data_IF_195517012848
#
_entry.id   IF_195517012848
#
_cell.length_a   1.000
_cell.length_b   1.000
_cell.length_c   1.000
_cell.angle_alpha   90.00
_cell.angle_beta   90.00
_cell.angle_gamma   90.00
#
_symmetry.space_group_name_H-M   'P 1'
#
loop_
_entity.id
_entity.type
_entity.pdbx_description
1 polymer ?
#
# COMPACT_ATOMS: atom_id res chain seq x y z
N UNK A 1 -16.41 4.27 -19.00
CA UNK A 1 -16.79 4.98 -18.08
C UNK A 1 -15.43 5.77 -18.05
N UNK A 2 -15.21 6.90 -18.63
CA UNK A 2 -13.74 7.67 -18.01
C UNK A 2 -13.60 7.61 -16.58
N UNK A 3 -12.63 7.76 -16.65
CA UNK A 3 -12.11 8.16 -14.62
C UNK A 3 -11.26 9.19 -14.42
N UNK A 4 -11.20 9.52 -13.29
CA UNK A 4 -10.31 10.75 -12.82
C UNK A 4 -9.66 9.84 -12.03
N UNK A 5 -8.30 9.78 -12.06
CA UNK A 5 -7.52 9.56 -11.10
C UNK A 5 -6.59 10.69 -9.74
N UNK A 6 -6.97 10.15 -8.66
CA UNK A 6 -6.11 11.29 -7.91
C UNK A 6 -5.74 10.69 -6.80
N UNK A 7 -4.04 11.00 -6.57
CA UNK A 7 -3.36 10.29 -5.70
C UNK A 7 -3.27 11.17 -4.72
N UNK A 8 -4.59 10.73 -3.50
CA UNK A 8 -4.00 10.99 -2.24
C UNK A 8 -3.25 10.23 -1.62
N UNK A 9 -2.23 9.89 -1.92
CA UNK A 9 -0.96 8.66 -1.59
C UNK A 9 -1.03 8.63 0.17
N UNK A 10 -1.30 10.16 1.04
CA UNK A 10 -1.53 10.23 2.09
C UNK A 10 -2.74 10.23 2.90
N UNK A 11 -3.61 9.28 2.52
CA UNK A 11 -5.07 8.72 2.67
C UNK A 11 -5.21 8.36 4.20
N UNK A 12 -4.11 7.80 4.97
CA UNK A 12 -4.24 7.18 5.88
C UNK A 12 -4.21 8.48 7.41
N UNK A 13 -3.46 9.37 6.57
CA UNK A 13 -3.03 10.93 7.40
C UNK A 13 -4.44 11.42 7.50
N UNK A 14 -5.13 10.97 6.11
CA UNK A 14 -6.32 11.63 6.35
C UNK A 14 -7.71 10.76 7.16
N UNK A 15 -7.54 9.56 7.28
CA UNK A 15 -8.11 8.91 7.71
C UNK A 15 -8.47 9.17 9.63
N UNK A 16 -7.23 9.67 9.91
CA UNK A 16 -6.78 10.47 11.01
C UNK A 16 -7.42 11.23 11.73
N UNK A 17 -8.30 12.40 10.74
CA UNK A 17 -8.33 13.73 10.97
C UNK A 17 -7.89 14.80 10.25
N UNK A 18 -7.82 16.30 10.75
CA UNK A 18 -7.32 17.44 10.27
C UNK A 18 -5.65 17.44 10.49
N UNK A 19 -5.31 17.23 9.19
CA UNK A 19 -4.01 16.77 8.97
C UNK A 19 -3.51 18.06 7.83
N UNK A 20 -2.53 18.71 8.21
CA UNK A 20 -1.58 19.79 7.68
C UNK A 20 -0.07 18.93 6.65
N UNK A 21 -0.88 18.76 5.30
CA UNK A 21 0.33 18.28 4.88
C UNK A 21 1.73 19.16 4.78
N UNK A 22 2.72 18.42 5.23
CA UNK A 22 4.29 18.95 4.95
C UNK A 22 4.32 18.60 3.40
N UNK A 23 5.39 20.07 2.76
CA UNK A 23 5.45 20.81 1.43
C UNK A 23 6.62 19.00 0.62
N UNK A 24 7.23 18.31 1.62
CA UNK A 24 8.26 17.36 1.25
C UNK A 24 6.94 16.12 0.72
N UNK A 25 5.77 15.69 1.59
CA UNK A 25 4.68 14.74 1.40
C UNK A 25 3.71 15.35 -0.08
N UNK A 26 3.39 16.82 0.01
CA UNK A 26 2.70 17.28 -1.12
C UNK A 26 3.61 16.81 -2.12
N UNK A 27 5.29 17.13 -2.18
CA UNK A 27 5.98 16.92 -3.10
C UNK A 27 6.03 15.33 -3.06
N UNK A 28 6.40 14.41 -2.71
CA UNK A 28 5.81 12.96 -2.97
C UNK A 28 4.62 12.84 -3.72
N UNK A 29 3.66 13.27 -3.12
CA UNK A 29 2.46 12.56 -3.92
C UNK A 29 2.69 13.19 -5.16
N UNK A 30 2.77 14.48 -5.61
CA UNK A 30 3.26 14.78 -7.29
C UNK A 30 3.79 13.71 -7.85
N UNK A 31 5.07 13.34 -7.48
CA UNK A 31 5.87 12.39 -8.06
C UNK A 31 5.35 10.85 -7.95
N UNK A 32 4.40 10.45 -7.31
CA UNK A 32 3.72 9.25 -7.41
C UNK A 32 2.75 9.58 -7.90
N UNK A 33 2.10 10.50 -8.70
CA UNK A 33 1.22 10.96 -9.70
C UNK A 33 0.85 9.81 -11.03
N UNK A 34 2.12 9.69 -11.25
CA UNK A 34 2.05 8.73 -12.78
C UNK A 34 2.54 7.07 -12.26
N UNK A 35 2.04 7.01 -11.43
CA UNK A 35 2.30 5.42 -10.80
C UNK A 35 0.49 4.97 -11.65
N UNK A 36 -0.39 6.32 -11.56
CA UNK A 36 -1.75 5.81 -12.43
C UNK A 36 -1.71 5.60 -13.67
N UNK A 37 -0.78 5.87 -14.37
CA UNK A 37 -0.43 4.70 -15.86
C UNK A 37 -0.60 3.94 -15.73
N UNK A 38 -0.26 2.70 -14.85
CA UNK A 38 -0.35 1.08 -14.94
C UNK A 38 -2.09 0.43 -15.40
N UNK A 39 -2.92 1.73 -14.63
CA UNK A 39 -3.71 1.39 -15.10
C UNK A 39 -4.72 2.10 -16.05
N UNK A 40 -4.44 3.46 -16.45
CA UNK A 40 -5.14 3.98 -16.77
C UNK A 40 -5.17 3.73 -18.63
N UNK A 41 -6.20 4.12 -19.30
CA UNK A 41 -6.23 4.09 -20.37
C UNK A 41 -7.06 5.46 -21.33
N UNK A 42 -6.79 5.78 -22.63
CA UNK A 42 -6.22 7.08 -23.47
C UNK A 42 -7.60 7.88 -22.68
N UNK A 43 -8.82 8.01 -22.79
CA UNK A 43 -9.28 8.60 -22.10
C UNK A 43 -10.03 8.92 -20.93
N UNK A 44 -8.96 8.21 -20.18
CA UNK A 44 -8.69 8.71 -18.33
C UNK A 44 -8.26 9.80 -18.25
N UNK A 45 -8.24 10.51 -17.03
CA UNK A 45 -7.53 11.80 -16.28
C UNK A 45 -6.47 11.70 -15.25
N UNK A 46 -5.38 12.02 -15.02
CA UNK A 46 -4.71 11.53 -13.70
C UNK A 46 -4.35 13.19 -13.53
N UNK A 47 -4.57 13.40 -12.18
CA UNK A 47 -4.49 14.96 -11.49
C UNK A 47 -3.06 14.99 -11.38
N UNK A 48 -2.00 15.82 -12.08
CA UNK A 48 -1.07 15.89 -11.56
C UNK A 48 -0.48 17.58 -11.66
N UNK A 49 -0.63 18.25 -10.67
CA UNK A 49 -0.50 19.92 -10.95
C UNK A 49 0.65 20.44 -11.29
N UNK A 50 1.89 19.59 -11.33
CA UNK A 50 3.82 19.83 -11.62
C UNK A 50 3.61 19.52 -13.19
N UNK A 51 4.74 20.50 -12.97
CA UNK A 51 4.74 20.44 -14.98
C UNK A 51 5.83 19.35 -15.33
N UNK A 52 5.57 18.60 -16.22
CA UNK A 52 5.64 17.06 -16.77
C UNK A 52 7.00 17.40 -17.56
N UNK A 53 7.98 16.54 -17.69
CA UNK A 53 8.91 16.90 -19.34
C UNK A 53 8.50 16.34 -20.40
N UNK A 54 8.60 16.96 -21.77
CA UNK A 54 7.96 16.60 -22.76
C UNK A 54 8.88 15.02 -22.78
N UNK A 55 10.25 14.72 -22.88
CA UNK A 55 10.56 13.74 -22.91
C UNK A 55 9.72 12.45 -21.97
N UNK A 56 9.34 12.95 -20.98
CA UNK A 56 8.36 11.82 -20.18
C UNK A 56 7.58 11.71 -20.86
N UNK A 57 6.40 12.93 -20.92
CA UNK A 57 4.97 12.46 -22.14
C UNK A 57 5.28 12.23 -23.77
N UNK A 58 6.12 12.16 -24.29
CA UNK A 58 6.63 11.69 -25.29
C UNK A 58 6.80 10.04 -25.34
N UNK A 59 7.26 9.26 -24.23
CA UNK A 59 7.50 8.20 -24.05
C UNK A 59 5.68 7.57 -23.64
N UNK A 60 5.08 8.20 -23.14
CA UNK A 60 3.71 7.71 -23.05
C UNK A 60 2.98 6.49 -24.37
N UNK A 61 3.54 7.59 -25.45
CA UNK A 61 2.90 6.62 -26.84
C UNK A 61 3.31 5.24 -26.97
N UNK A 62 3.98 4.60 -25.86
CA UNK A 62 4.90 3.09 -26.08
C UNK A 62 3.45 2.33 -25.07
N UNK A 63 2.70 2.95 -24.28
CA UNK A 63 1.37 2.44 -23.50
C UNK A 63 0.49 3.04 -24.71
N UNK A 64 0.08 3.44 -25.91
CA UNK A 64 -0.96 4.12 -26.21
C UNK A 64 -1.62 4.91 -25.61
N UNK A 65 -0.98 5.78 -24.49
CA UNK A 65 -1.42 6.87 -23.77
C UNK A 65 -1.17 8.24 -24.12
N UNK A 66 -1.75 9.25 -24.51
CA UNK A 66 -2.01 10.52 -24.93
C UNK A 66 -1.10 11.59 -24.16
N UNK A 67 -0.36 12.42 -23.81
CA UNK A 67 0.04 13.37 -22.92
C UNK A 67 -0.61 14.04 -22.40
N UNK A 68 -1.97 14.30 -22.90
CA UNK A 68 -3.33 15.35 -22.27
C UNK A 68 -3.83 14.49 -20.88
N UNK A 69 -3.61 13.00 -20.98
CA UNK A 69 -3.67 12.19 -19.97
C UNK A 69 -3.60 13.16 -18.47
N UNK A 70 -2.85 14.00 -18.01
CA UNK A 70 -2.37 14.49 -17.39
C UNK A 70 -2.99 15.89 -16.76
N UNK A 71 -4.34 16.11 -16.23
CA UNK A 71 -4.26 17.42 -16.04
C UNK A 71 -3.76 18.24 -14.66
N UNK A 72 -3.29 19.09 -15.27
CA UNK A 72 -2.51 20.29 -14.32
C UNK A 72 -3.67 21.39 -13.58
N UNK A 73 -4.58 21.75 -14.07
CA UNK A 73 -5.29 22.74 -13.73
C UNK A 73 -6.57 22.37 -13.14
N UNK A 74 -7.12 22.89 -12.38
CA UNK A 74 -8.35 22.27 -11.59
C UNK A 74 -10.00 22.62 -12.59
N UNK A 75 -9.38 23.80 -13.12
CA UNK A 75 -10.27 24.00 -14.32
C UNK A 75 -10.29 23.39 -14.99
N UNK A 76 -9.91 22.24 -16.13
CA UNK A 76 -9.90 21.47 -16.98
C UNK A 76 -10.16 20.48 -16.73
N UNK A 77 -10.82 20.10 -15.25
CA UNK A 77 -11.26 18.36 -14.99
C UNK A 77 -12.38 18.47 -15.52
N UNK A 78 -13.06 17.70 -16.44
CA UNK A 78 -14.05 17.22 -16.73
C UNK A 78 -15.40 16.44 -16.26
N UNK A 79 -15.99 17.23 -16.19
CA UNK A 79 -17.05 17.02 -14.99
C UNK A 79 -18.19 15.30 -15.47
N UNK A 80 -18.70 14.91 -14.65
CA UNK A 80 -19.29 13.35 -14.71
C UNK A 80 -18.56 12.21 -15.49
N UNK A 81 -17.19 12.18 -15.37
CA UNK A 81 -16.41 10.98 -14.50
C UNK A 81 -15.93 10.46 -13.66
N UNK A 82 -15.60 9.39 -13.45
CA UNK A 82 -15.96 8.38 -12.54
C UNK A 82 -14.66 8.94 -11.67
N UNK A 83 -15.19 9.19 -10.05
CA UNK A 83 -13.72 9.56 -9.22
C UNK A 83 -12.98 8.72 -8.63
N UNK A 84 -11.84 7.81 -9.31
CA UNK A 84 -10.91 7.14 -8.42
C UNK A 84 -9.54 7.99 -7.51
N UNK A 85 -10.34 8.05 -6.72
CA UNK A 85 -9.02 8.22 -5.47
C UNK A 85 -8.04 6.79 -5.17
N UNK A 86 -6.51 7.29 -4.49
CA UNK A 86 -5.85 6.24 -3.92
C UNK A 86 -7.06 5.94 -2.87
N UNK A 87 -7.21 6.45 -2.10
CA UNK A 87 -8.00 5.89 -1.18
C UNK A 87 -9.36 6.39 -0.90
N UNK A 88 -10.14 6.48 -0.32
CA UNK A 88 -11.73 7.16 0.02
C UNK A 88 -11.14 7.53 1.22
N UNK A 89 -11.26 9.48 1.83
CA UNK A 89 -11.28 10.05 2.55
C UNK A 89 -12.38 11.49 2.13
N UNK A 90 -12.74 11.86 3.87
CA UNK A 90 -13.63 12.79 3.48
C UNK A 90 -13.16 14.16 2.80
N UNK A 91 -12.05 13.77 2.36
CA UNK A 91 -10.85 15.22 1.62
C UNK A 91 -10.87 14.66 0.39
N UNK A 92 -10.82 13.78 0.13
CA UNK A 92 -11.27 12.89 -1.54
C UNK A 92 -12.45 12.97 -2.14
N UNK A 93 -13.58 12.64 -0.94
CA UNK A 93 -14.99 13.34 -1.80
C UNK A 93 -15.48 14.30 -1.53
N UNK A 94 -14.80 15.58 -0.66
CA UNK A 94 -14.85 16.37 -1.00
C UNK A 94 -14.57 17.36 -2.48
N UNK A 95 -13.11 17.17 -2.68
CA UNK A 95 -12.71 17.16 -3.96
C UNK A 95 -13.66 16.67 -5.08
N UNK A 96 -14.02 15.90 -5.00
CA UNK A 96 -14.62 15.22 -6.32
C UNK A 96 -15.82 15.64 -6.58
N UNK A 97 -16.96 15.81 -5.48
CA UNK A 97 -18.06 16.85 -5.63
C UNK A 97 -17.76 17.94 -6.09
N UNK A 98 -17.10 18.62 -5.78
CA UNK A 98 -16.56 20.07 -5.54
C UNK A 98 -16.67 20.63 -7.24
N UNK A 99 -15.71 19.16 -7.98
CA UNK A 99 -15.43 19.39 -9.41
C UNK A 99 -16.60 18.90 -10.06
N UNK A 100 -17.71 18.45 -9.79
CA UNK A 100 -18.73 17.88 -10.65
C UNK A 100 -18.57 16.62 -11.09
N UNK A 101 -17.67 15.31 -10.04
CA UNK A 101 -16.66 14.49 -10.98
C UNK A 101 -18.27 12.89 -9.91
N UNK A 102 -18.48 11.79 -10.82
CA UNK A 102 -19.34 10.89 -10.16
C UNK A 102 -18.27 10.23 -8.80
N UNK A 103 -18.47 10.42 -7.74
CA UNK A 103 -18.52 9.75 -6.60
C UNK A 103 -19.17 8.82 -6.40
N UNK A 104 -18.29 7.60 -6.25
CA UNK A 104 -19.14 6.51 -5.54
C UNK A 104 -18.23 5.76 -4.51
N UNK A 105 -18.52 5.87 -3.04
CA UNK A 105 -17.80 5.44 -2.49
C UNK A 105 -18.49 4.67 -0.89
N UNK A 106 -17.51 4.08 -1.01
CA UNK A 106 -18.10 2.85 0.67
C UNK A 106 -18.14 3.93 1.96
N UNK A 107 -18.95 3.32 2.97
CA UNK A 107 -19.14 3.91 3.84
C UNK A 107 -17.55 4.07 4.51
N UNK A 108 -17.23 5.77 4.61
CA UNK A 108 -16.22 5.90 5.63
C UNK A 108 -15.80 5.54 6.99
N UNK A 109 -16.50 4.37 7.84
CA UNK A 109 -16.25 4.37 8.65
C UNK A 109 -15.75 2.90 8.65
N UNK A 110 -16.31 2.06 7.85
CA UNK A 110 -15.93 1.16 7.14
C UNK A 110 -14.14 0.73 6.29
N UNK A 111 -14.04 1.94 5.76
CA UNK A 111 -13.24 2.18 5.21
C UNK A 111 -11.85 2.57 6.29
N UNK A 112 -12.13 3.17 7.11
CA UNK A 112 -11.26 3.42 8.61
C UNK A 112 -11.22 1.81 9.32
N UNK A 113 -11.92 1.35 9.48
CA UNK A 113 -11.76 -0.04 9.83
C UNK A 113 -10.91 -0.88 9.53
N UNK A 114 -10.99 -1.23 7.91
CA UNK A 114 -10.84 -2.26 7.28
C UNK A 114 -8.91 -1.55 7.42
N UNK A 115 -8.63 -0.57 7.46
CA UNK A 115 -7.27 0.13 7.38
C UNK A 115 -6.82 0.21 8.95
N UNK A 116 -7.21 -0.43 9.58
CA UNK A 116 -7.07 -0.38 10.95
C UNK A 116 -6.41 -1.67 11.66
N UNK A 117 -4.81 -1.33 12.51
CA UNK A 117 -3.96 -2.86 12.71
C UNK A 117 -5.37 -3.42 14.02
N UNK A 118 -6.03 -2.88 14.41
CA UNK A 118 -7.46 -4.07 15.59
C UNK A 118 -7.96 -4.16 14.57
N UNK A 119 -8.56 -4.32 13.54
CA UNK A 119 -9.44 -4.87 12.12
C UNK A 119 -8.29 -6.26 11.60
N UNK A 120 -7.05 -6.01 11.57
CA UNK A 120 -6.18 -6.80 10.59
C UNK A 120 -5.69 -7.77 11.88
N UNK A 121 -5.50 -7.25 12.60
CA UNK A 121 -4.83 -8.09 14.23
C UNK A 121 -6.21 -9.00 14.46
N UNK A 122 -7.44 -8.55 14.32
CA UNK A 122 -8.60 -9.85 14.99
C UNK A 122 -8.45 -10.42 14.18
N UNK A 123 -8.40 -10.46 12.54
CA UNK A 123 -8.86 -11.37 11.44
C UNK A 123 -7.78 -11.97 11.89
N UNK A 124 -6.43 -11.82 11.88
CA UNK A 124 -5.02 -13.08 11.70
C UNK A 124 -5.52 -13.39 13.04
N UNK A 125 -5.49 -13.11 14.11
CA UNK A 125 -6.15 -14.37 15.50
C UNK A 125 -7.25 -15.11 15.35
N UNK A 126 -8.03 -14.81 13.96
CA UNK A 126 -8.90 -16.04 14.03
C UNK A 126 -8.50 -16.84 13.29
N UNK A 127 -7.50 -17.00 12.40
CA UNK A 127 -6.98 -17.55 11.67
C UNK A 127 -5.95 -18.61 12.36
N UNK A 128 -6.86 -20.00 12.45
CA UNK A 128 -6.44 -20.98 13.81
C UNK A 128 -4.99 -21.70 13.60
N UNK A 129 -4.42 -21.27 11.85
CA UNK A 129 -3.56 -22.55 11.82
C UNK A 129 -1.83 -21.60 11.88
N UNK A 130 -2.05 -20.30 12.58
CA UNK A 130 -1.05 -19.58 12.62
C UNK A 130 -1.06 -19.06 13.88
N UNK A 131 0.06 -19.24 14.73
CA UNK A 131 0.22 -18.80 16.06
C UNK A 131 0.09 -16.70 15.87
N UNK A 132 -0.26 -16.88 16.98
CA UNK A 132 -1.18 -15.32 17.02
C UNK A 132 0.91 -14.48 17.29
N UNK A 133 1.11 -13.34 16.16
CA UNK A 133 2.30 -13.31 16.04
C UNK A 133 2.41 -11.68 16.63
N UNK A 134 1.08 -11.49 16.83
CA UNK A 134 0.37 -9.37 17.08
C UNK A 134 -0.09 -9.00 18.24
N UNK A 135 -0.13 -8.27 18.74
CA UNK A 135 -1.13 -8.12 20.12
C UNK A 135 -1.59 -6.91 19.87
N UNK A 136 -2.64 -6.50 20.54
CA UNK A 136 -3.38 -5.25 20.38
C UNK A 136 -3.44 -5.14 21.79
N UNK A 137 -2.48 -3.91 21.72
CA UNK A 137 -2.16 -2.76 23.03
C UNK A 137 -3.00 -1.60 23.39
N UNK A 138 -3.57 -1.68 24.74
CA UNK A 138 -4.32 -0.37 25.25
C UNK A 138 -3.65 0.42 26.23
N UNK A 139 -2.76 0.14 27.00
CA UNK A 139 -1.45 0.66 27.93
C UNK A 139 -0.56 0.52 27.25
N UNK A 140 0.48 1.62 27.82
CA UNK A 140 2.27 1.28 27.77
C UNK A 140 2.16 -0.01 28.82
N UNK A 141 2.02 -0.11 29.53
CA UNK A 141 1.85 -1.50 30.57
C UNK A 141 1.69 -2.52 29.96
N UNK A 142 0.85 -3.05 29.16
CA UNK A 142 0.06 -4.06 28.03
C UNK A 142 1.38 -4.03 26.98
N UNK A 143 2.06 -3.24 26.47
CA UNK A 143 3.02 -3.09 25.56
C UNK A 143 4.44 -3.67 26.30
N UNK A 144 4.82 -3.26 27.43
CA UNK A 144 5.78 -3.16 28.18
C UNK A 144 5.66 -4.81 28.50
N UNK A 145 4.37 -5.75 28.94
CA UNK A 145 4.21 -7.17 29.28
C UNK A 145 4.38 -8.00 27.93
N UNK A 146 4.59 -7.25 26.71
CA UNK A 146 4.33 -8.04 25.49
C UNK A 146 6.46 -7.89 25.72
N UNK A 147 7.04 -7.16 26.18
CA UNK A 147 8.79 -6.87 26.15
C UNK A 147 9.35 -7.54 26.77
N UNK A 148 9.13 -7.30 28.41
CA UNK A 148 9.83 -7.91 29.21
C UNK A 148 10.47 -9.06 29.17
N UNK A 149 10.08 -10.09 28.68
CA UNK A 149 10.08 -11.39 28.97
C UNK A 149 10.70 -11.70 27.34
N UNK A 150 11.10 -10.78 26.81
CA UNK A 150 11.68 -11.58 25.18
C UNK A 150 13.19 -11.97 25.22
N UNK A 151 13.55 -12.74 25.31
CA UNK A 151 14.88 -13.21 24.65
C UNK A 151 15.82 -11.30 24.06
N UNK A 152 16.91 -11.55 24.54
CA UNK A 152 17.53 -10.55 23.95
C UNK A 152 17.98 -10.68 22.51
N UNK A 153 17.60 -11.10 21.62
CA UNK A 153 17.73 -11.58 20.30
C UNK A 153 16.67 -11.51 19.38
N UNK A 154 15.39 -11.45 20.33
CA UNK A 154 13.95 -10.91 19.17
C UNK A 154 13.94 -9.52 19.12
N UNK A 155 13.71 -9.46 18.34
CA UNK A 155 13.52 -8.27 17.57
C UNK A 155 11.89 -8.16 17.21
N UNK A 156 11.49 -7.24 17.29
CA UNK A 156 9.46 -6.92 17.33
C UNK A 156 9.55 -5.28 16.97
N UNK A 157 8.02 -5.58 16.47
CA UNK A 157 7.88 -3.38 16.01
C UNK A 157 6.47 -3.38 16.88
N UNK A 158 6.21 -2.04 17.22
CA UNK A 158 5.21 -1.71 17.63
C UNK A 158 4.57 -0.64 16.46
N UNK A 159 3.53 -0.92 16.01
CA UNK A 159 2.66 0.57 15.30
C UNK A 159 1.30 1.04 15.45
N UNK A 160 1.27 1.76 14.92
CA UNK A 160 0.00 2.65 15.56
C UNK A 160 -1.18 1.90 14.63
N UNK A 161 -2.42 2.55 15.52
CA UNK A 161 -3.62 1.88 14.40
C UNK A 161 -3.68 1.84 13.30
N UNK A 162 -3.67 3.60 12.55
CA UNK A 162 -3.27 3.49 11.45
C UNK A 162 -1.68 3.93 11.09
N UNK A 163 -1.56 3.47 10.11
CA UNK A 163 0.64 3.34 9.87
C UNK A 163 0.37 3.46 8.54
N UNK A 164 1.36 4.20 7.89
CA UNK A 164 1.68 4.42 6.50
C UNK A 164 2.68 3.65 5.91
N UNK A 165 3.26 3.14 4.94
CA UNK A 165 4.57 2.96 4.27
C UNK A 165 6.04 3.18 5.20
N UNK A 166 6.02 2.48 6.19
CA UNK A 166 7.16 1.84 7.24
C UNK A 166 7.00 3.39 8.41
N UNK A 167 6.21 4.12 7.81
CA UNK A 167 6.38 5.59 9.62
C UNK A 167 5.10 4.59 10.36
N UNK A 168 5.03 6.09 11.13
CA UNK A 168 4.29 5.80 12.56
C UNK A 168 4.71 3.94 13.39
N UNK A 169 6.11 3.94 13.32
CA UNK A 169 6.54 2.30 13.46
C UNK A 169 7.43 2.75 14.80
N UNK A 170 7.88 1.90 15.65
CA UNK A 170 9.02 1.46 16.51
C UNK A 170 8.98 0.09 16.08
N UNK A 171 10.66 0.33 16.07
CA UNK A 171 11.97 -1.01 16.45
C UNK A 171 12.71 -1.29 17.47
N UNK A 172 12.27 -2.54 18.08
CA UNK A 172 13.21 -2.46 18.86
C UNK A 172 13.64 -4.30 19.20
N UNK A 173 14.36 -4.22 19.90
CA UNK A 173 14.80 -5.71 20.39
C UNK A 173 15.10 -6.21 21.66
N UNK A 174 15.02 -7.55 22.20
CA UNK A 174 14.59 -7.55 23.45
C UNK A 174 14.13 -6.87 24.29
N UNK A 175 14.21 -6.68 26.04
CA UNK A 175 13.73 -6.12 26.82
C UNK A 175 13.79 -4.68 26.38
N UNK A 176 14.84 -4.51 25.33
CA UNK A 176 15.11 -2.61 25.30
C UNK A 176 13.77 -1.43 25.43
N UNK A 177 13.55 -0.78 26.43
CA UNK A 177 12.46 -0.02 26.12
C UNK A 177 13.25 1.47 26.27
N UNK A 178 13.05 2.58 25.56
CA UNK A 178 13.49 3.71 25.71
C UNK A 178 12.37 4.81 25.99
N UNK A 179 12.69 6.02 26.92
CA UNK A 179 11.99 6.84 27.16
C UNK A 179 11.21 7.17 25.98
N UNK A 180 11.94 7.85 24.88
CA UNK A 180 11.53 8.51 23.55
C UNK A 180 10.38 7.13 23.07
N UNK A 181 10.34 5.98 23.13
CA UNK A 181 9.16 4.63 22.70
C UNK A 181 8.27 4.75 23.44
N UNK A 182 8.12 5.03 24.57
CA UNK A 182 7.04 5.29 25.70
C UNK A 182 6.45 6.92 25.64
N UNK A 183 6.81 7.48 25.34
CA UNK A 183 6.28 8.53 24.88
C UNK A 183 5.24 8.92 23.50
N UNK A 184 6.28 8.44 22.38
CA UNK A 184 5.23 8.16 21.27
C UNK A 184 4.06 7.07 21.47
N UNK A 185 4.54 6.07 22.61
CA UNK A 185 3.10 4.92 22.65
C UNK A 185 2.10 5.61 23.19
N UNK A 186 2.34 6.54 24.05
CA UNK A 186 1.40 7.40 25.00
C UNK A 186 0.78 8.48 24.46
N UNK A 187 1.71 8.94 23.58
CA UNK A 187 0.99 9.74 22.40
C UNK A 187 -0.14 9.37 21.07
N UNK A 188 0.33 7.70 20.75
CA UNK A 188 -0.44 7.49 20.22
C UNK A 188 -1.93 6.53 20.71
N UNK A 189 -2.07 5.85 21.63
CA UNK A 189 -2.84 5.84 22.92
C UNK A 189 -3.91 6.47 23.06
N UNK A 190 -3.04 7.87 23.36
CA UNK A 190 -4.24 9.52 23.89
C UNK A 190 -5.10 9.53 22.67
N UNK A 191 -4.45 9.40 21.11
CA UNK A 191 -4.92 9.22 19.92
C UNK A 191 -6.04 8.54 19.59
N UNK A 192 -5.80 7.37 19.53
CA UNK A 192 -5.66 5.96 18.70
C UNK A 192 -6.57 4.90 19.81
N UNK A 193 -6.42 4.77 21.15
CA UNK A 193 -6.84 4.06 21.95
C UNK A 193 -6.22 2.90 21.81
N UNK A 194 -5.47 2.64 20.73
CA UNK A 194 -4.81 1.14 20.79
C UNK A 194 -3.41 1.59 20.24
N UNK A 195 -2.19 0.41 19.83
CA UNK A 195 -0.80 0.26 19.34
C UNK A 195 -1.10 -0.94 18.77
N UNK A 196 -0.05 -1.83 17.50
CA UNK A 196 -0.16 -3.13 17.78
C UNK A 196 1.21 -3.47 17.89
N UNK A 197 1.61 -4.24 18.69
CA UNK A 197 2.96 -4.95 19.10
C UNK A 197 2.92 -5.86 18.14
N UNK A 198 4.16 -6.60 17.38
CA UNK A 198 4.24 -7.85 16.73
C UNK A 198 5.74 -8.39 16.61
N UNK A 199 5.69 -9.53 16.72
CA UNK A 199 7.27 -10.03 16.64
C UNK A 199 7.67 -10.06 15.73
N UNK A 200 9.00 -9.80 15.01
CA UNK A 200 9.88 -9.15 14.36
C UNK A 200 10.02 -10.26 13.53
N UNK A 201 10.07 -11.57 12.32
CA UNK A 201 9.34 -12.20 11.98
C UNK A 201 10.84 -12.26 11.22
N UNK A 202 11.66 -13.53 11.10
CA UNK A 202 12.51 -14.12 9.81
C UNK A 202 11.76 -13.96 8.52
N UNK A 203 11.65 -13.31 7.55
CA UNK A 203 10.72 -13.67 6.29
C UNK A 203 11.56 -14.06 5.42
N UNK A 204 10.84 -14.87 4.79
CA UNK A 204 11.55 -15.57 3.81
C UNK A 204 10.83 -15.41 2.16
N UNK A 205 9.71 -14.64 1.94
CA UNK A 205 9.27 -14.40 1.36
C UNK A 205 7.73 -13.45 1.57
N UNK A 206 7.43 -12.35 0.70
CA UNK A 206 6.35 -11.63 0.92
C UNK A 206 5.39 -11.35 -0.25
N UNK A 207 4.11 -11.49 -0.10
CA UNK A 207 3.50 -11.75 -1.36
C UNK A 207 2.36 -10.40 -1.06
N UNK A 208 1.46 -9.76 -1.82
CA UNK A 208 0.49 -8.93 -2.03
C UNK A 208 -0.45 -9.26 -2.29
N UNK A 209 -1.99 -9.61 -2.29
CA UNK A 209 -2.94 -10.25 -2.17
C UNK A 209 -3.90 -9.36 -2.99
N UNK A 210 -4.78 -9.54 -3.98
CA UNK A 210 -5.09 -7.76 -4.28
C UNK A 210 -6.29 -8.64 -4.89
N UNK A 211 -7.46 -7.77 -4.18
CA UNK A 211 -9.03 -8.24 -4.38
C UNK A 211 -9.51 -6.84 -4.89
N UNK A 212 -10.95 -7.24 -5.67
CA UNK A 212 -11.81 -6.29 -5.84
C UNK A 212 -12.96 -6.75 -5.05
N UNK A 213 -13.96 -5.36 -4.62
CA UNK A 213 -15.18 -5.59 -4.02
C UNK A 213 -16.20 -4.97 -5.23
N UNK A 214 -16.86 -5.23 -5.84
CA UNK A 214 -17.76 -4.74 -6.57
C UNK A 214 -19.62 -4.97 -5.90
N UNK A 215 -20.05 -3.93 -5.73
CA UNK A 215 -21.49 -4.19 -4.95
C UNK A 215 -22.43 -5.07 -5.73
N UNK A 216 -23.12 -5.60 -4.94
CA UNK A 216 -23.77 -6.88 -6.04
C UNK A 216 -22.95 -8.33 -6.69
N UNK A 217 -21.88 -8.09 -6.95
CA UNK A 217 -20.66 -9.72 -6.86
C UNK A 217 -20.25 -9.53 -5.79
N UNK A 218 -19.66 -10.71 -6.26
CA UNK A 218 -18.57 -11.45 -4.93
C UNK A 218 -17.34 -10.86 -5.52
N UNK A 219 -16.79 -11.28 -4.16
CA UNK A 219 -15.63 -10.36 -4.31
C UNK A 219 -14.08 -11.25 -5.51
N UNK A 220 -13.41 -10.52 -6.06
CA UNK A 220 -12.51 -10.94 -7.10
C UNK A 220 -11.35 -10.88 -6.33
N UNK A 221 -10.71 -11.94 -6.92
CA UNK A 221 -9.06 -12.00 -6.91
C UNK A 221 -8.82 -11.35 -8.27
N UNK A 222 -7.65 -10.63 -7.90
CA UNK A 222 -7.50 -10.12 -9.66
C UNK A 222 -6.01 -10.31 -9.68
N UNK A 223 -5.16 -10.41 -8.78
CA UNK A 223 -3.49 -10.54 -8.77
C UNK A 223 -2.89 -10.91 -7.60
N UNK A 224 -2.05 -11.82 -7.35
CA UNK A 224 -0.98 -11.89 -6.54
C UNK A 224 0.54 -11.67 -7.12
N UNK A 225 1.21 -10.97 -6.17
CA UNK A 225 2.43 -10.47 -6.62
C UNK A 225 3.59 -10.47 -5.41
N UNK A 226 4.94 -10.86 -5.44
CA UNK A 226 5.49 -11.05 -4.84
C UNK A 226 5.82 -9.56 -4.64
N UNK A 227 6.01 -9.34 -3.14
CA UNK A 227 6.33 -7.69 -2.32
C UNK A 227 7.72 -8.01 -1.76
N UNK A 228 8.70 -6.95 -2.86
CA UNK A 228 9.91 -6.55 -2.69
C UNK A 228 10.48 -5.40 -1.43
N UNK A 229 10.82 -5.94 -0.46
CA UNK A 229 10.88 -5.16 0.69
C UNK A 229 13.06 -5.62 1.18
N UNK A 230 13.16 -4.03 2.12
CA UNK A 230 14.81 -4.18 2.05
C UNK A 230 14.56 -4.79 3.76
N UNK A 231 15.84 -4.71 4.14
CA UNK A 231 16.16 -5.70 5.48
C UNK A 231 15.52 -4.50 6.48
N UNK A 232 14.78 -3.28 6.54
CA UNK A 232 14.22 -2.67 7.48
C UNK A 232 12.48 -2.93 7.17
N UNK A 233 12.54 -3.61 6.22
CA UNK A 233 10.60 -3.77 6.10
C UNK A 233 10.28 -2.63 5.35
N UNK A 234 10.95 -1.59 4.88
CA UNK A 234 10.39 -0.70 3.54
C UNK A 234 9.98 -1.24 1.71
N UNK A 235 8.79 -0.93 1.47
CA UNK A 235 8.60 -1.42 0.22
C UNK A 235 9.83 -0.95 -0.98
N UNK A 236 10.54 -1.91 -1.61
CA UNK A 236 11.17 -1.34 -2.99
C UNK A 236 10.92 -1.65 -3.79
N UNK A 237 9.75 -2.54 -4.18
CA UNK A 237 9.39 -2.92 -5.41
C UNK A 237 8.05 -4.04 -5.26
N UNK A 238 7.35 -4.56 -6.51
CA UNK A 238 6.58 -5.45 -6.74
C UNK A 238 7.34 -6.68 -7.71
N UNK A 239 7.12 -7.60 -8.42
CA UNK A 239 7.24 -8.86 -8.48
C UNK A 239 6.64 -9.78 -9.09
N UNK A 240 5.92 -9.58 -10.81
CA UNK A 240 5.04 -10.76 -11.19
C UNK A 240 5.27 -11.99 -10.87
N UNK A 241 4.43 -12.91 -10.21
CA UNK A 241 4.52 -14.74 -10.68
C UNK A 241 4.48 -14.63 -11.95
N UNK A 242 5.21 -16.08 -12.53
CA UNK A 242 5.11 -16.26 -13.59
C UNK A 242 3.74 -17.06 -13.89
N UNK A 243 3.08 -16.96 -14.72
CA UNK A 243 1.76 -17.10 -14.96
C UNK A 243 1.71 -18.92 -15.57
N UNK A 244 2.85 -19.20 -15.85
CA UNK A 244 2.90 -20.48 -16.98
C UNK A 244 3.01 -22.18 -15.47
N UNK A 245 3.47 -21.21 -14.28
CA UNK A 245 3.61 -21.87 -12.99
C UNK A 245 2.54 -22.24 -12.32
N UNK A 246 2.06 -23.32 -11.49
CA UNK A 246 1.05 -23.19 -10.37
C UNK A 246 1.29 -22.35 -9.16
N UNK A 247 0.84 -21.60 -8.47
CA UNK A 247 1.35 -21.09 -7.36
C UNK A 247 1.49 -21.64 -6.62
N UNK A 248 2.94 -21.64 -5.31
CA UNK A 248 3.43 -22.39 -4.50
C UNK A 248 2.22 -22.78 -3.26
N UNK A 249 1.92 -23.60 -2.90
CA UNK A 249 1.16 -24.39 -1.82
C UNK A 249 0.84 -22.98 -0.80
N UNK A 250 1.79 -22.95 -0.09
CA UNK A 250 1.77 -21.40 0.97
C UNK A 250 1.51 -19.93 0.60
N UNK A 251 1.33 -20.04 -0.77
CA UNK A 251 0.83 -18.39 -1.69
C UNK A 251 -0.62 -18.95 -1.68
N UNK A 252 -1.11 -19.72 -1.93
CA UNK A 252 -2.85 -20.53 -2.04
C UNK A 252 -3.52 -20.31 -0.76
N UNK A 253 -2.53 -21.06 0.37
CA UNK A 253 -3.20 -21.52 1.53
C UNK A 253 -3.27 -19.75 1.97
N UNK A 254 -2.68 -18.54 1.76
CA UNK A 254 -2.70 -17.37 2.03
C UNK A 254 -3.68 -16.64 1.41
N UNK A 255 -3.69 -16.72 0.27
CA UNK A 255 -5.13 -16.54 -0.83
C UNK A 255 -6.74 -16.66 -0.06
N UNK A 256 -6.93 -18.09 0.33
CA UNK A 256 -7.93 -18.98 0.73
C UNK A 256 -8.35 -18.39 2.75
N UNK A 257 -7.29 -18.47 2.70
CA UNK A 257 -7.03 -17.58 4.30
C UNK A 257 -7.87 -16.47 4.34
N UNK A 258 -7.47 -15.33 3.14
CA UNK A 258 -8.25 -14.26 3.15
C UNK A 258 -9.41 -14.22 3.14
N UNK A 259 -9.98 -14.69 1.77
CA UNK A 259 -11.45 -15.08 1.87
C UNK A 259 -12.21 -14.87 2.34
N UNK A 260 -12.75 -15.12 3.89
CA UNK A 260 -13.41 -14.65 4.76
C UNK A 260 -13.28 -13.31 5.17
N UNK A 261 -11.74 -12.60 5.31
CA UNK A 261 -11.66 -11.37 5.98
C UNK A 261 -12.55 -10.31 4.40
N UNK A 262 -12.03 -10.59 3.14
CA UNK A 262 -12.72 -9.55 2.19
C UNK A 262 -14.07 -10.25 1.45
N UNK A 263 -14.91 -10.90 2.18
CA UNK A 263 -16.44 -11.31 2.49
C UNK A 263 -16.83 -10.43 3.70
N UNK A 264 -16.39 -10.48 4.58
CA UNK A 264 -17.02 -9.71 5.62
C UNK A 264 -16.80 -8.00 5.31
N UNK A 265 -15.91 -8.18 4.83
CA UNK A 265 -15.17 -6.36 4.43
C UNK A 265 -16.96 -5.62 3.09
N UNK A 266 -16.86 -6.74 2.48
CA UNK A 266 -18.37 -6.62 1.04
C UNK A 266 -19.26 -6.61 2.25
N UNK A 267 -19.74 -7.27 2.76
CA UNK A 267 -21.10 -7.74 3.80
C UNK A 267 -20.66 -6.40 4.51
N UNK A 268 -20.43 -5.47 5.33
CA UNK A 268 -20.07 -4.16 5.56
C UNK A 268 -20.35 -3.03 5.04
N UNK A 269 -20.57 -3.36 3.69
CA UNK A 269 -20.24 -2.23 2.49
C UNK A 269 -19.77 -1.95 2.18
N UNK A 270 -17.87 -2.46 1.86
CA UNK A 270 -17.35 -1.88 1.63
C UNK A 270 -17.21 -2.22 -0.08
N UNK A 271 -16.82 -1.24 -0.94
CA UNK A 271 -16.65 -1.24 -2.07
C UNK A 271 -15.40 -0.42 -2.71
N UNK A 272 -14.75 -1.59 -3.79
CA UNK A 272 -13.24 -0.98 -4.05
C UNK A 272 -12.18 -1.60 -4.29
N UNK A 273 -10.92 -1.57 -4.14
CA UNK A 273 -9.59 -1.99 -4.17
C UNK A 273 -9.14 -2.52 -2.47
N UNK A 274 -8.87 -4.07 -2.86
CA UNK A 274 -8.36 -4.35 -1.09
C UNK A 274 -7.03 -4.86 -1.51
N UNK A 275 -5.95 -4.54 -0.88
CA UNK A 275 -4.86 -5.51 -1.09
C UNK A 275 -4.65 -5.81 0.41
N UNK A 276 -4.31 -7.17 0.76
CA UNK A 276 -3.35 -7.76 1.90
C UNK A 276 -2.71 -8.35 1.92
N UNK A 277 -1.46 -8.07 2.39
CA UNK A 277 -0.14 -8.75 2.68
C UNK A 277 0.00 -9.36 3.98
N UNK A 278 0.66 -11.17 3.02
CA UNK A 278 1.03 -12.37 3.67
C UNK A 278 2.46 -12.01 3.41
N UNK A 279 2.83 -13.38 4.40
CA UNK A 279 4.80 -13.45 4.60
C UNK A 279 4.42 -14.86 4.82
N UNK A 280 5.68 -15.72 4.31
CA UNK A 280 6.55 -16.40 4.69
C UNK A 280 7.39 -16.44 5.72
N UNK A 281 7.54 -16.92 6.50
CA UNK A 281 8.65 -16.70 7.79
C UNK A 281 9.03 -18.25 8.44
N UNK A 282 10.38 -18.07 8.28
CA UNK A 282 10.54 -18.92 9.46
C UNK A 282 11.02 -19.31 10.77
N UNK A 283 10.33 -19.72 11.98
CA UNK A 283 9.80 -19.79 12.94
C UNK A 283 10.99 -20.80 13.43
N UNK A 284 12.33 -20.32 14.26
CA UNK A 284 13.33 -20.68 14.63
C UNK A 284 13.23 -21.33 16.20
N UNK A 285 11.75 -21.05 16.33
CA UNK A 285 11.51 -22.40 18.13
C UNK A 285 10.99 -23.43 17.13
N UNK A 286 9.86 -23.63 15.78
CA UNK A 286 9.62 -24.74 15.89
C UNK A 286 10.65 -25.39 14.86
N UNK A 287 11.92 -24.36 14.23
CA UNK A 287 12.71 -24.44 13.19
C UNK A 287 11.89 -25.03 11.76
N UNK A 288 10.91 -24.51 11.48
CA UNK A 288 10.10 -24.76 10.19
C UNK A 288 9.66 -23.28 9.52
N UNK A 289 9.22 -23.48 8.31
CA UNK A 289 9.01 -22.38 7.62
C UNK A 289 7.17 -22.15 8.08
N UNK A 290 6.65 -21.24 8.34
CA UNK A 290 5.06 -21.36 8.81
C UNK A 290 4.84 -20.11 7.67
N UNK A 291 3.65 -19.65 7.33
CA UNK A 291 2.86 -18.64 6.40
C UNK A 291 1.52 -17.79 7.75
N UNK A 292 2.09 -16.44 7.56
CA UNK A 292 1.53 -15.43 8.32
C UNK A 292 0.51 -15.02 6.84
N UNK A 293 -0.23 -15.42 6.51
CA UNK A 293 -1.62 -15.65 5.73
C UNK A 293 -2.27 -13.82 5.68
N UNK A 294 -2.54 -13.50 6.84
CA UNK A 294 -2.68 -11.67 6.78
C UNK A 294 -2.03 -11.06 7.88
N UNK A 295 -1.02 -10.10 7.19
CA UNK A 295 -0.41 -9.24 7.95
C UNK A 295 -1.18 -8.05 7.82
N UNK A 296 -1.75 -7.31 7.09
CA UNK A 296 -2.09 -5.80 7.14
C UNK A 296 -3.06 -5.97 5.44
N UNK A 297 -4.35 -5.38 5.88
CA UNK A 297 -5.47 -5.41 5.10
C UNK A 297 -5.45 -3.97 4.40
N UNK A 298 -5.14 -3.55 3.10
CA UNK A 298 -5.42 -2.08 2.81
C UNK A 298 -6.40 -1.99 1.85
N UNK A 299 -7.63 -1.24 2.70
CA UNK A 299 -8.51 -0.84 1.88
C UNK A 299 -8.88 0.13 0.78
N UNK A 300 -8.04 0.69 -0.17
CA UNK A 300 -7.70 1.27 -0.96
C UNK A 300 -6.56 0.61 -2.07
N UNK A 301 -6.29 1.22 -2.92
CA UNK A 301 -5.45 1.67 -4.19
C UNK A 301 -3.64 0.74 -3.47
N UNK A 302 -3.29 0.12 -4.00
CA UNK A 302 -2.02 -0.49 -3.46
C UNK A 302 -0.83 -0.80 -4.63
N UNK A 303 0.25 -0.77 -4.68
CA UNK A 303 1.22 -0.40 -5.31
C UNK A 303 1.63 -2.04 -6.35
N UNK A 304 1.02 -3.06 -5.50
CA UNK A 304 0.94 -4.09 -5.90
C UNK A 304 -0.03 -4.60 -7.11
N UNK A 305 -1.16 -3.58 -6.50
CA UNK A 305 -2.61 -3.17 -7.39
C UNK A 305 -2.08 -2.81 -8.88
N UNK A 306 -1.30 -1.53 -8.33
CA UNK A 306 -1.02 -0.83 -9.87
C UNK A 306 0.20 -1.46 -10.57
N UNK A 307 1.40 -2.53 -10.04
CA UNK A 307 2.10 -3.11 -10.43
C UNK A 307 1.44 -4.04 -11.04
N UNK A 308 0.62 -4.80 -10.66
CA UNK A 308 -0.55 -5.86 -11.95
C UNK A 308 -0.64 -5.28 -12.90
N UNK A 309 -1.35 -4.32 -12.82
CA UNK A 309 -1.89 -3.34 -14.19
C UNK A 309 -0.41 -3.22 -15.54
N UNK A 310 1.10 -2.90 -14.73
CA UNK A 310 1.81 -2.68 -15.25
C UNK A 310 2.30 -3.95 -16.19
N UNK A 311 1.74 -5.45 -15.47
CA UNK A 311 2.49 -6.64 -16.13
C UNK A 311 1.62 -7.15 -16.64
N UNK A 312 0.45 -6.40 -16.73
CA UNK A 312 -0.84 -6.51 -18.18
C UNK A 312 -0.53 -5.94 -19.23
N UNK A 313 -0.21 -4.84 -18.97
CA UNK A 313 0.19 -3.67 -20.33
C UNK A 313 1.52 -4.58 -21.02
N UNK A 314 2.69 -4.68 -20.58
CA UNK A 314 3.93 -5.70 -20.49
C UNK A 314 3.36 -6.79 -20.85
N UNK A 315 2.28 -7.43 -20.63
CA UNK A 315 2.17 -8.75 -21.90
C UNK A 315 3.25 -9.90 -21.13
N UNK A 316 3.95 -9.90 -20.05
CA UNK A 316 5.17 -10.52 -19.57
C UNK A 316 5.87 -10.38 -18.12
N UNK A 317 6.33 -11.30 -17.63
CA UNK A 317 5.73 -11.19 -16.21
C UNK A 317 7.63 -9.73 -16.44
N UNK A 318 7.36 -9.23 -14.86
CA UNK A 318 8.57 -7.74 -14.63
C UNK A 318 8.60 -7.81 -13.37
N UNK A 319 9.44 -7.04 -13.18
CA UNK A 319 9.63 -6.62 -11.84
C UNK A 319 9.71 -5.09 -11.75
N UNK A 320 8.26 -4.47 -11.12
CA UNK A 320 8.29 -3.38 -10.77
C UNK A 320 8.69 -2.21 -9.77
N UNK A 321 9.99 -2.00 -9.85
CA UNK A 321 11.06 -1.16 -8.94
C UNK A 321 10.55 0.32 -8.31
N UNK A 322 11.10 0.57 -7.09
CA UNK A 322 10.79 1.56 -6.58
C UNK A 322 12.13 2.17 -5.78
N UNK A 323 12.28 3.19 -5.95
CA UNK A 323 13.74 3.88 -5.25
C UNK A 323 14.06 5.57 -5.79
N UNK A 324 15.32 6.03 -4.74
CA UNK A 324 15.56 6.93 -4.87
C UNK A 324 16.80 6.69 -6.74
N UNK A 325 16.92 8.27 -7.40
CA UNK A 325 17.69 7.76 -8.48
C UNK A 325 19.00 7.03 -8.21
N UNK A 326 19.75 7.29 -7.25
CA UNK A 326 20.55 6.41 -7.12
C UNK A 326 20.46 4.87 -7.34
N UNK A 327 19.61 4.49 -6.90
CA UNK A 327 19.01 3.00 -6.49
C UNK A 327 18.67 2.79 -8.29
N UNK A 328 18.92 3.90 -9.11
CA UNK A 328 18.49 3.76 -10.74
C UNK A 328 19.55 3.80 -11.15
N UNK A 329 20.45 4.37 -10.88
CA UNK A 329 21.74 4.97 -11.53
C UNK A 329 23.06 4.04 -11.17
N UNK A 330 23.16 3.75 -9.73
CA UNK A 330 23.95 2.49 -9.41
C UNK A 330 24.63 0.86 -9.90
N UNK A 331 24.19 1.07 -11.21
CA UNK A 331 24.95 0.04 -12.17
C UNK A 331 24.12 0.49 -13.42
N UNK A 332 25.03 0.48 -14.27
CA UNK A 332 24.37 1.00 -15.82
C UNK A 332 23.06 0.11 -15.98
N UNK A 333 22.35 1.14 -16.54
CA UNK A 333 20.54 0.70 -16.38
C UNK A 333 21.03 -0.41 -17.90
N UNK A 334 20.08 -1.60 -16.73
CA UNK A 334 20.34 -2.85 -17.72
C UNK A 334 19.68 -2.42 -19.09
N UNK A 335 19.70 -2.68 -20.50
CA UNK A 335 19.26 -2.66 -21.28
C UNK A 335 18.01 -2.24 -22.19
N UNK A 336 17.16 -3.04 -20.71
CA UNK A 336 15.75 -3.73 -20.85
C UNK A 336 15.25 -2.58 -19.97
N UNK A 337 15.04 -1.72 -18.87
CA UNK A 337 14.59 -1.01 -18.30
C UNK A 337 13.97 -0.17 -18.89
N UNK A 338 12.38 0.37 -18.06
CA UNK A 338 11.16 0.77 -18.69
C UNK A 338 10.87 2.00 -17.66
N UNK A 339 11.13 3.44 -17.53
CA UNK A 339 10.81 3.98 -16.79
C UNK A 339 9.10 4.71 -16.66
N UNK A 340 8.79 4.54 -15.88
CA UNK A 340 7.22 4.63 -15.29
C UNK A 340 7.16 5.81 -14.31
N UNK A 341 8.02 6.67 -14.56
CA UNK A 341 7.45 7.91 -13.48
C UNK A 341 8.90 9.03 -14.78
N UNK A 342 8.88 10.55 -14.18
CA UNK A 342 9.52 11.77 -14.62
C UNK A 342 10.69 11.61 -14.12
N UNK A 343 11.76 11.96 -14.27
CA UNK A 343 13.29 12.20 -13.93
C UNK A 343 12.83 13.42 -12.78
N UNK A 344 12.11 14.46 -13.61
CA UNK A 344 12.33 15.68 -13.39
C UNK A 344 10.62 16.06 -12.82
N UNK A 345 10.36 17.21 -11.98
CA UNK A 345 9.21 17.76 -12.04
C UNK A 345 8.76 19.17 -11.79
N UNK A 346 8.58 19.85 -12.11
CA UNK A 346 8.88 21.37 -12.08
C UNK A 346 10.21 21.76 -11.91
N UNK A 347 10.82 21.40 -13.17
CA UNK A 347 12.34 21.58 -13.36
C UNK A 347 13.12 20.74 -12.17
N UNK A 348 12.64 20.08 -11.28
CA UNK A 348 13.49 19.94 -9.65
C UNK A 348 13.46 18.35 -10.61
N UNK A 349 14.58 17.72 -9.77
CA UNK A 349 14.79 16.08 -10.16
C UNK A 349 13.72 15.60 -9.07
N UNK A 350 13.30 14.58 -9.20
CA UNK A 350 12.11 13.66 -8.21
C UNK A 350 13.12 12.93 -7.35
N UNK A 351 12.37 12.57 -6.02
CA UNK A 351 12.55 12.15 -5.25
C UNK A 351 12.82 10.66 -4.84
N UNK A 352 11.62 9.90 -5.64
CA UNK A 352 11.06 8.62 -5.60
C UNK A 352 11.21 8.33 -7.53
N UNK A 353 11.59 7.66 -7.74
CA UNK A 353 11.84 7.13 -8.91
C UNK A 353 10.51 5.58 -9.04
N UNK A 354 10.62 5.06 -10.67
CA UNK A 354 9.52 3.95 -10.80
C UNK A 354 9.82 3.68 -12.17
N UNK A 355 9.99 2.48 -12.11
CA UNK A 355 10.47 1.01 -13.56
C UNK A 355 10.40 0.04 -13.43
N UNK A 356 10.15 -0.72 -14.55
CA UNK A 356 10.21 -1.77 -15.10
C UNK A 356 11.63 -2.03 -15.29
N UNK A 357 11.51 -3.67 -15.05
CA UNK A 357 12.44 -4.76 -14.78
C UNK A 357 12.37 -5.71 -15.30
#
# INVERSE_FOLDING_TARGET
MNRFFFGNFDFEEQLQGHFQRPAKLERLILEMASCWLAIADAEDHIWCPGELPDQFLNSLSRWNLPPSLFIRDATQIPPGMDFVPWGWSSAAIELGTRHGLEVRHPPLGVVRLANSREYSVALENSVTDCPAVANLCRSVDEVLACIQSLPPETKWVIKANWSHAARERILGQGSQFTSSASAWITQRLARDGIVSWERWLQREAEIGIQWHITPGQGPQLIAVTELLVDPRGQYAGTKAFDQTVPLPDWVQHAVDATRPAITNLADQGYCGPVGIDAMRYFDPDSNTSRTRALQDINARWTMGRLAAGWFEKLGRPATWRHGPMQSAEGNNPAPHWIATSPEHLDSTPVTHRTWLE
#
